data_IF_676581405783
#
_entry.id   IF_676581405783
#
_cell.length_a   1.000
_cell.length_b   1.000
_cell.length_c   1.000
_cell.angle_alpha   90.00
_cell.angle_beta   90.00
_cell.angle_gamma   90.00
#
_symmetry.space_group_name_H-M   'P 1'
#
loop_
_entity.id
_entity.type
_entity.pdbx_description
1 polymer ?
#
# COMPACT_ATOMS: atom_id res chain seq x y z
N UNK A 1 59.87 14.26 -38.46
CA UNK A 1 58.37 14.89 -37.64
C UNK A 1 57.66 13.62 -38.65
N UNK A 2 56.80 12.83 -37.46
CA UNK A 2 55.70 11.77 -37.45
C UNK A 2 55.43 11.80 -35.73
N UNK A 3 54.80 12.31 -35.52
CA UNK A 3 53.58 12.13 -34.25
C UNK A 3 53.13 10.51 -33.77
N UNK A 4 53.17 9.59 -33.02
CA UNK A 4 52.58 8.22 -32.86
C UNK A 4 51.65 8.66 -31.76
N UNK A 5 50.47 9.45 -31.75
CA UNK A 5 49.08 9.64 -30.82
C UNK A 5 49.22 7.89 -29.92
N UNK A 6 49.19 8.52 -28.94
CA UNK A 6 49.15 7.96 -27.67
C UNK A 6 47.28 7.46 -27.25
N UNK A 7 46.98 6.25 -28.08
CA UNK A 7 45.35 5.80 -27.80
C UNK A 7 45.37 5.59 -26.18
N UNK A 8 44.64 5.93 -25.35
CA UNK A 8 44.78 5.73 -23.71
C UNK A 8 42.93 5.14 -23.53
N UNK A 9 43.28 3.87 -23.67
CA UNK A 9 41.86 2.92 -23.21
C UNK A 9 41.46 3.64 -21.78
N UNK A 10 40.45 4.61 -22.03
CA UNK A 10 39.91 4.98 -20.80
C UNK A 10 38.55 4.39 -20.61
N UNK A 11 38.30 3.27 -19.54
CA UNK A 11 37.44 2.61 -19.39
C UNK A 11 36.41 3.73 -18.40
N UNK A 12 35.63 3.84 -19.12
CA UNK A 12 34.24 4.48 -18.41
C UNK A 12 33.55 3.81 -17.93
N UNK A 13 33.54 3.62 -16.89
CA UNK A 13 32.63 2.73 -15.71
C UNK A 13 31.00 3.50 -15.36
N UNK A 14 30.34 3.00 -16.50
CA UNK A 14 29.01 3.75 -16.72
C UNK A 14 28.29 2.98 -15.44
N UNK A 15 28.29 4.14 -14.09
CA UNK A 15 27.40 4.15 -13.11
C UNK A 15 26.27 4.07 -13.69
N UNK A 16 25.44 3.02 -14.23
CA UNK A 16 23.59 3.36 -13.99
C UNK A 16 23.35 3.37 -13.48
N UNK A 17 22.28 4.53 -13.13
CA UNK A 17 21.57 4.65 -11.55
C UNK A 17 20.74 3.59 -11.76
N UNK A 18 20.50 2.23 -11.22
CA UNK A 18 19.32 2.17 -10.68
C UNK A 18 18.14 2.77 -10.11
N UNK A 19 17.67 3.20 -11.41
CA UNK A 19 16.27 4.04 -10.70
C UNK A 19 15.33 2.96 -9.72
N UNK A 20 15.34 2.66 -8.49
CA UNK A 20 14.75 2.08 -8.07
C UNK A 20 13.31 3.23 -7.95
N UNK A 21 12.45 2.68 -8.79
CA UNK A 21 10.96 3.02 -8.81
C UNK A 21 10.87 2.60 -7.37
N UNK A 22 9.95 3.41 -6.53
CA UNK A 22 9.68 3.14 -5.36
C UNK A 22 8.65 2.10 -5.43
N UNK A 23 8.96 1.01 -5.59
CA UNK A 23 7.99 -0.20 -4.95
C UNK A 23 7.79 -0.16 -3.96
N UNK A 24 6.43 -0.35 -3.64
CA UNK A 24 6.00 -1.01 -2.72
C UNK A 24 6.17 -1.70 -1.80
N UNK A 25 7.58 -1.51 -0.75
CA UNK A 25 8.28 -2.73 -0.09
C UNK A 25 7.51 -2.61 1.36
N UNK A 26 7.55 -3.99 1.84
CA UNK A 26 7.65 -4.22 3.51
C UNK A 26 8.26 -3.53 4.16
N UNK A 27 7.94 -3.24 5.16
CA UNK A 27 8.37 -2.46 6.57
C UNK A 27 9.87 -3.42 6.86
N UNK A 28 10.45 -4.14 6.16
CA UNK A 28 11.84 -4.75 6.43
C UNK A 28 12.53 -5.10 4.79
N UNK A 29 13.70 -5.12 4.92
CA UNK A 29 14.54 -5.23 3.68
C UNK A 29 14.55 -6.75 2.78
N UNK A 30 13.84 -6.28 1.86
CA UNK A 30 13.27 -8.30 1.02
C UNK A 30 14.58 -8.25 0.60
N UNK A 31 15.78 -7.61 0.30
CA UNK A 31 17.48 -8.62 0.12
C UNK A 31 17.73 -9.40 1.46
N UNK A 32 17.01 -9.45 2.76
CA UNK A 32 17.19 -10.30 3.70
C UNK A 32 15.60 -11.18 4.31
N UNK A 33 14.76 -11.22 3.16
CA UNK A 33 13.69 -12.37 3.78
C UNK A 33 14.54 -13.70 3.32
N UNK A 34 13.72 -14.42 4.56
CA UNK A 34 14.21 -15.72 4.49
C UNK A 34 13.42 -16.66 4.36
N UNK A 35 12.11 -16.34 5.15
CA UNK A 35 11.42 -17.27 5.41
C UNK A 35 10.26 -17.55 4.25
N UNK A 36 9.35 -18.26 3.87
CA UNK A 36 8.31 -18.43 2.89
C UNK A 36 7.29 -16.65 3.36
N UNK A 37 6.64 -16.45 4.20
CA UNK A 37 5.44 -15.70 4.80
C UNK A 37 6.96 -14.45 4.22
N UNK A 38 8.10 -14.26 4.73
CA UNK A 38 8.68 -12.62 3.89
C UNK A 38 8.90 -12.51 2.84
N UNK A 39 9.17 -13.48 1.94
CA UNK A 39 9.06 -13.69 -0.01
C UNK A 39 8.00 -13.24 -0.16
N UNK A 40 6.58 -13.76 -0.01
CA UNK A 40 5.18 -13.30 -0.04
C UNK A 40 5.29 -12.09 0.00
N UNK A 41 5.70 -11.27 1.26
CA UNK A 41 5.45 -9.90 1.51
C UNK A 41 6.64 -9.20 0.64
N UNK A 42 7.58 -9.61 0.23
CA UNK A 42 8.28 -9.32 -0.66
C UNK A 42 8.08 -9.53 -2.08
N UNK A 43 6.77 -10.03 -2.79
CA UNK A 43 6.71 -10.56 -4.04
C UNK A 43 5.92 -9.27 -4.39
N UNK A 44 6.93 -8.41 -5.13
CA UNK A 44 6.47 -7.22 -5.44
C UNK A 44 5.99 -6.95 -6.54
N UNK A 45 5.69 -5.63 -7.06
CA UNK A 45 4.84 -5.45 -8.24
C UNK A 45 3.44 -5.05 -7.18
N UNK A 46 2.12 -4.76 -8.42
CA UNK A 46 0.95 -4.49 -7.80
C UNK A 46 -0.09 -5.47 -7.09
N UNK A 47 1.00 -6.49 -5.79
CA UNK A 47 0.13 -7.31 -5.38
C UNK A 47 -0.15 -6.95 -4.09
N UNK A 48 -0.08 -5.61 -3.53
CA UNK A 48 -0.69 -4.50 -2.22
C UNK A 48 0.19 -5.36 -1.26
N UNK A 49 1.50 -6.54 -1.02
CA UNK A 49 1.97 -6.92 -0.29
C UNK A 49 2.94 -6.28 0.59
N UNK A 50 3.22 -4.74 -0.18
CA UNK A 50 4.55 -4.88 0.02
C UNK A 50 3.50 -3.11 1.09
N UNK A 51 2.73 -2.78 0.47
CA UNK A 51 1.59 -1.56 1.47
C UNK A 51 0.84 -2.47 2.44
N UNK A 52 0.08 -3.52 2.47
CA UNK A 52 -0.46 -4.45 3.96
C UNK A 52 0.74 -4.50 4.84
N UNK A 53 2.22 -4.53 4.99
CA UNK A 53 2.74 -4.60 5.85
C UNK A 53 3.77 -3.27 6.43
N UNK A 54 4.02 -2.42 5.15
CA UNK A 54 4.32 -1.11 5.55
C UNK A 54 3.18 -0.32 6.77
N UNK A 55 2.09 -0.32 5.92
CA UNK A 55 0.43 0.02 6.64
C UNK A 55 0.35 -0.13 8.01
N UNK A 56 0.75 -1.32 8.40
CA UNK A 56 1.16 -2.41 9.83
C UNK A 56 1.81 -1.70 10.30
N UNK A 57 2.71 -1.44 10.01
CA UNK A 57 4.20 -1.27 10.61
C UNK A 57 3.89 0.70 11.22
N UNK A 58 3.37 1.05 9.90
CA UNK A 58 2.82 2.48 10.58
C UNK A 58 1.92 2.58 11.24
N UNK A 59 1.13 1.91 11.38
CA UNK A 59 0.00 2.17 12.48
C UNK A 59 0.48 1.53 13.77
N UNK A 60 1.00 0.28 13.89
CA UNK A 60 1.48 -0.02 15.15
C UNK A 60 2.58 1.13 16.09
N UNK A 61 3.05 1.63 14.87
CA UNK A 61 4.07 2.84 15.61
C UNK A 61 3.16 4.14 15.47
N UNK A 62 2.38 4.69 14.97
CA UNK A 62 1.77 5.64 15.31
C UNK A 62 0.52 5.58 16.74
N UNK A 63 -0.20 4.31 17.24
CA UNK A 63 -0.48 3.64 18.65
C UNK A 63 0.48 4.35 19.31
N UNK A 64 1.68 3.56 19.03
CA UNK A 64 2.71 3.85 20.44
C UNK A 64 2.64 5.26 21.05
N UNK A 65 2.58 6.27 19.89
CA UNK A 65 2.62 7.42 20.50
C UNK A 65 1.27 8.14 20.68
N UNK A 66 0.20 7.63 20.62
CA UNK A 66 -0.78 8.11 21.66
C UNK A 66 -0.81 7.90 23.10
N UNK A 67 -1.60 9.13 23.28
CA UNK A 67 -1.18 9.20 25.50
C UNK A 67 -1.65 7.97 25.58
N UNK A 68 -1.70 7.52 27.03
CA UNK A 68 -1.97 6.69 28.01
C UNK A 68 -2.10 5.16 27.72
N UNK A 69 -1.62 4.87 25.99
CA UNK A 69 -1.17 3.99 25.50
C UNK A 69 -0.46 2.92 26.55
N UNK A 70 -0.91 1.38 26.73
CA UNK A 70 -0.55 0.45 27.68
C UNK A 70 0.86 -0.27 26.45
N UNK A 71 1.41 0.10 26.95
CA UNK A 71 2.93 0.02 25.50
C UNK A 71 2.98 -1.44 25.58
N UNK A 72 3.60 -1.99 27.14
CA UNK A 72 3.99 -3.67 27.88
C UNK A 72 2.57 -4.24 26.77
N UNK A 73 1.65 -3.97 27.14
CA UNK A 73 0.24 -4.73 26.47
C UNK A 73 0.11 -4.52 24.99
N UNK A 74 0.54 -3.70 24.21
CA UNK A 74 0.38 -3.32 22.94
C UNK A 74 1.50 -3.87 22.28
N UNK A 75 2.70 -3.71 22.95
CA UNK A 75 4.26 -5.04 22.53
C UNK A 75 4.12 -6.41 22.77
N UNK A 76 3.58 -6.77 23.62
CA UNK A 76 2.99 -8.43 23.83
C UNK A 76 2.00 -8.87 22.88
N UNK A 77 1.00 -7.88 22.62
CA UNK A 77 0.05 -8.48 21.42
C UNK A 77 0.44 -8.36 20.31
N UNK A 78 1.42 -7.43 19.93
CA UNK A 78 1.98 -7.87 18.59
C UNK A 78 3.02 -8.57 18.29
N UNK A 79 3.67 -9.29 19.58
CA UNK A 79 4.36 -10.02 18.99
C UNK A 79 4.16 -11.41 18.43
N UNK A 80 2.61 -11.77 19.89
CA UNK A 80 1.55 -12.66 19.40
C UNK A 80 0.98 -12.90 18.61
N UNK A 81 0.33 -11.44 17.71
CA UNK A 81 0.16 -11.40 16.81
C UNK A 81 1.21 -11.85 15.48
N UNK A 82 2.40 -11.51 15.16
CA UNK A 82 3.44 -11.35 14.68
C UNK A 82 3.84 -12.80 14.38
N UNK A 83 3.70 -13.91 15.79
CA UNK A 83 3.82 -15.13 15.43
C UNK A 83 2.57 -15.96 14.94
N UNK A 84 1.63 -15.70 15.36
CA UNK A 84 0.35 -16.26 14.29
C UNK A 84 0.62 -16.48 13.13
N UNK A 85 0.87 -14.66 12.56
CA UNK A 85 1.14 -14.04 11.22
C UNK A 85 1.95 -14.91 10.51
N UNK A 86 3.10 -15.77 11.02
CA UNK A 86 4.21 -16.05 10.40
C UNK A 86 3.94 -17.83 10.72
N UNK A 87 2.51 -18.11 11.01
CA UNK A 87 2.01 -19.41 10.27
C UNK A 87 1.60 -19.79 9.67
N UNK A 88 1.40 -18.80 8.33
CA UNK A 88 0.22 -18.76 7.08
C UNK A 88 1.30 -19.72 6.25
N UNK A 89 1.14 -20.55 5.96
CA UNK A 89 1.60 -21.87 5.17
C UNK A 89 0.90 -22.09 4.05
N UNK A 90 1.61 -22.77 3.04
CA UNK A 90 1.09 -23.74 2.02
C UNK A 90 1.61 -22.89 -0.01
N UNK A 91 0.83 -22.94 -1.18
CA UNK A 91 1.18 -22.40 -2.10
C UNK A 91 1.37 -20.60 -1.79
N UNK A 92 1.87 -20.06 -2.45
CA UNK A 92 2.31 -18.74 -2.39
C UNK A 92 0.90 -17.76 -2.24
N UNK A 93 -0.05 -18.28 -2.92
CA UNK A 93 -1.29 -17.44 -3.22
C UNK A 93 -1.98 -17.93 -2.02
N UNK A 94 -2.21 -18.83 -1.14
CA UNK A 94 -2.77 -19.67 0.10
C UNK A 94 -2.11 -19.07 0.93
N UNK A 95 -0.79 -18.37 0.94
CA UNK A 95 -0.01 -17.25 1.81
C UNK A 95 -0.32 -16.25 1.98
N UNK A 96 -0.44 -16.04 0.72
CA UNK A 96 -1.12 -14.41 0.62
C UNK A 96 -2.21 -14.09 1.27
N UNK A 97 -3.30 -15.06 0.74
CA UNK A 97 -4.90 -14.76 1.12
C UNK A 97 -5.09 -14.81 2.90
N UNK A 98 -3.97 -15.90 3.53
CA UNK A 98 -3.48 -16.11 5.01
C UNK A 98 -3.08 -14.40 5.56
N UNK A 99 -2.48 -13.96 4.76
CA UNK A 99 -1.80 -12.32 5.20
C UNK A 99 -2.39 -11.61 5.45
N UNK A 100 -3.33 -11.42 3.97
CA UNK A 100 -4.22 -10.50 3.95
C UNK A 100 -5.59 -10.58 4.99
N UNK A 101 -5.53 -11.63 5.41
CA UNK A 101 -7.15 -12.00 6.29
C UNK A 101 -6.19 -11.25 7.89
N UNK A 102 -4.69 -11.95 7.93
CA UNK A 102 -4.76 -11.93 9.33
C UNK A 102 -3.95 -10.00 9.39
N UNK A 103 -3.92 -9.37 8.43
CA UNK A 103 -3.44 -7.82 8.77
C UNK A 103 -4.69 -7.18 8.76
N UNK A 104 -5.92 -7.45 8.24
CA UNK A 104 -6.90 -6.82 8.43
C UNK A 104 -7.50 -6.99 9.27
N UNK A 105 -7.91 -8.05 10.02
CA UNK A 105 -8.41 -8.33 11.64
C UNK A 105 -7.04 -7.40 12.29
N UNK A 106 -5.80 -7.41 11.86
CA UNK A 106 -5.20 -6.35 12.70
C UNK A 106 -5.30 -4.96 13.06
N UNK A 107 -5.54 -4.44 11.66
CA UNK A 107 -5.98 -3.40 11.87
C UNK A 107 -6.83 -2.90 12.34
N UNK A 108 -8.13 -3.95 12.19
CA UNK A 108 -9.74 -3.57 12.89
C UNK A 108 -9.02 -3.54 14.48
N UNK A 109 -8.57 -4.46 14.60
CA UNK A 109 -8.03 -4.84 15.91
C UNK A 109 -7.37 -3.46 16.81
N UNK A 110 -6.54 -2.93 16.15
CA UNK A 110 -5.88 -2.06 16.79
C UNK A 110 -6.68 -0.24 16.48
N UNK A 111 -7.29 0.11 15.69
CA UNK A 111 -7.77 0.80 15.17
C UNK A 111 -9.33 0.93 16.32
N UNK A 112 -9.82 -0.31 16.84
CA UNK A 112 -11.00 0.06 17.71
C UNK A 112 -11.77 0.55 18.24
N UNK A 113 -9.92 0.91 19.15
CA UNK A 113 -10.61 2.21 20.44
C UNK A 113 -10.86 3.94 19.91
N UNK A 114 -10.56 4.01 18.95
CA UNK A 114 -10.72 4.84 18.00
C UNK A 114 -11.73 5.31 16.83
N UNK A 115 -11.71 4.21 15.92
CA UNK A 115 -12.48 3.98 14.60
C UNK A 115 -13.55 3.68 15.37
N UNK A 116 -14.82 4.14 15.68
CA UNK A 116 -15.79 4.23 15.99
C UNK A 116 -17.47 3.89 14.60
N UNK A 117 -16.67 4.82 13.30
CA UNK A 117 -17.34 4.75 12.08
C UNK A 117 -16.92 3.45 11.02
N UNK A 118 -16.11 2.94 11.69
CA UNK A 118 -15.65 1.55 11.17
C UNK A 118 -14.99 1.69 10.03
N UNK A 119 -14.39 2.76 9.53
CA UNK A 119 -13.60 3.23 8.22
C UNK A 119 -12.43 2.42 8.18
N UNK A 120 -12.05 1.57 8.88
CA UNK A 120 -10.96 0.36 9.22
C UNK A 120 -11.69 -0.76 8.50
N UNK A 121 -11.14 -1.48 6.92
CA UNK A 121 -11.68 -2.84 6.64
C UNK A 121 -11.08 -2.78 4.73
N UNK A 122 -12.22 -4.08 4.64
CA UNK A 122 -12.02 -4.16 3.27
C UNK A 122 -13.12 -3.57 2.95
N UNK A 123 -13.36 -3.12 1.75
CA UNK A 123 -14.55 -2.82 0.95
C UNK A 123 -14.67 -3.19 -0.89
N UNK A 124 -15.34 -3.26 -1.40
CA UNK A 124 -15.66 -4.38 -2.42
C UNK A 124 -16.27 -3.05 -3.47
N UNK A 125 -16.64 -3.52 -4.90
CA UNK A 125 -17.50 -3.08 -5.76
C UNK A 125 -16.99 -3.90 -6.98
N UNK A 126 -17.93 -3.92 -8.13
CA UNK A 126 -17.76 -5.25 -9.26
C UNK A 126 -16.29 -5.18 -10.13
N UNK A 127 -15.63 -3.86 -9.99
CA UNK A 127 -14.14 -3.80 -10.42
C UNK A 127 -13.03 -4.06 -9.67
N UNK A 128 -13.10 -4.24 -8.02
CA UNK A 128 -12.13 -4.48 -7.55
C UNK A 128 -12.45 -3.81 -6.17
N UNK A 129 -11.51 -3.81 -5.65
CA UNK A 129 -11.22 -3.86 -3.81
C UNK A 129 -10.46 -2.58 -3.51
N UNK A 130 -11.03 -2.30 -2.21
CA UNK A 130 -10.81 -0.68 -1.75
C UNK A 130 -10.05 -1.16 -0.24
N UNK A 131 -9.05 -1.10 0.20
CA UNK A 131 -8.57 -1.56 1.83
C UNK A 131 -8.59 0.10 2.28
N UNK A 132 -8.70 0.44 3.57
CA UNK A 132 -8.72 1.40 4.25
C UNK A 132 -8.76 1.74 5.52
N UNK A 133 -7.29 2.07 6.39
CA UNK A 133 -7.40 1.75 7.85
C UNK A 133 -6.65 3.28 7.94
N UNK A 134 -7.83 3.97 9.05
CA UNK A 134 -8.02 4.77 10.09
C UNK A 134 -6.12 5.13 11.36
N UNK A 135 -5.98 5.71 11.17
CA UNK A 135 -4.38 6.16 11.87
C UNK A 135 -5.42 6.68 13.23
N UNK A 136 -4.54 6.87 14.49
CA UNK A 136 -5.05 7.98 15.08
C UNK A 136 -5.01 8.82 15.37
N UNK A 137 -4.43 9.99 14.08
CA UNK A 137 -4.16 11.24 14.11
C UNK A 137 -5.19 11.53 13.08
N UNK A 138 -6.09 11.06 12.94
CA UNK A 138 -7.04 11.58 11.76
C UNK A 138 -6.84 11.42 10.52
N UNK A 139 -5.38 10.45 9.77
CA UNK A 139 -5.14 10.32 8.35
C UNK A 139 -5.90 9.20 8.25
N UNK A 140 -6.37 8.48 7.19
CA UNK A 140 -6.54 7.49 6.26
C UNK A 140 -5.51 6.80 5.28
N UNK A 141 -5.30 5.94 5.52
CA UNK A 141 -4.35 5.08 4.39
C UNK A 141 -5.19 4.17 3.51
N UNK A 142 -5.10 4.57 2.46
CA UNK A 142 -6.10 3.63 1.29
C UNK A 142 -5.42 2.62 0.23
N UNK A 143 -5.56 1.35 -0.07
CA UNK A 143 -5.43 1.32 -1.20
C UNK A 143 -6.56 0.78 -1.84
N UNK A 144 -6.29 0.77 -3.27
CA UNK A 144 -6.97 0.76 -4.33
C UNK A 144 -6.63 0.23 -5.47
N UNK A 145 -7.33 -1.28 -5.56
CA UNK A 145 -6.54 -2.50 -6.62
C UNK A 145 -7.77 -2.38 -7.71
N UNK A 146 -8.17 -2.46 -8.89
CA UNK A 146 -9.16 -2.71 -9.87
C UNK A 146 -8.74 -3.48 -10.80
N UNK A 147 -9.09 -4.16 -11.63
CA UNK A 147 -8.39 -4.98 -12.56
C UNK A 147 -10.12 -4.92 -14.06
N UNK A 148 -9.55 -5.05 -15.44
CA UNK A 148 -10.47 -5.32 -16.16
C UNK A 148 -10.08 -6.28 -17.23
N UNK A 149 -10.61 -7.18 -17.45
CA UNK A 149 -10.91 -8.29 -18.10
C UNK A 149 -10.50 -8.07 -19.28
N UNK A 150 -10.43 -9.62 -20.39
CA UNK A 150 -10.23 -9.35 -21.70
C UNK A 150 -11.28 -7.96 -22.13
N UNK A 151 -10.52 -7.61 -23.65
CA UNK A 151 -9.50 -7.77 -24.18
C UNK A 151 -8.34 -6.73 -23.40
N UNK A 152 -8.40 -5.76 -22.69
CA UNK A 152 -7.75 -4.98 -22.23
C UNK A 152 -6.43 -5.59 -20.83
N UNK A 153 -7.04 -6.18 -20.21
CA UNK A 153 -6.42 -6.61 -19.14
C UNK A 153 -5.44 -5.51 -18.38
N UNK A 154 -6.12 -4.45 -18.01
CA UNK A 154 -5.77 -3.23 -17.85
C UNK A 154 -5.85 -2.71 -16.33
N UNK A 155 -5.00 -3.18 -15.35
CA UNK A 155 -5.55 -2.94 -13.98
C UNK A 155 -5.30 -1.39 -13.09
N UNK A 156 -5.61 -1.10 -12.32
CA UNK A 156 -5.48 0.26 -11.75
C UNK A 156 -4.70 -0.36 -9.80
N UNK A 157 -3.55 0.62 -9.63
CA UNK A 157 -3.04 0.32 -8.51
C UNK A 157 -2.72 1.42 -7.87
N UNK A 158 -3.52 2.02 -6.49
CA UNK A 158 -4.12 3.27 -5.68
C UNK A 158 -4.04 3.26 -4.49
N UNK A 159 -2.53 4.29 -4.26
CA UNK A 159 -2.08 4.03 -2.52
C UNK A 159 -2.00 5.29 -1.98
N UNK A 160 -2.79 5.94 -1.48
CA UNK A 160 -2.37 7.15 -1.08
C UNK A 160 -2.78 6.93 0.85
N UNK A 161 -2.17 8.06 1.47
CA UNK A 161 -2.24 8.73 2.41
C UNK A 161 -2.77 10.32 2.96
N UNK A 162 -3.93 10.46 3.49
CA UNK A 162 -4.68 11.57 3.24
C UNK A 162 -5.58 12.27 4.76
N UNK A 163 -5.63 13.15 4.66
CA UNK A 163 -6.04 13.62 6.19
C UNK A 163 -7.71 13.35 5.85
N UNK A 164 -8.95 12.85 6.88
CA UNK A 164 -10.37 12.35 6.67
C UNK A 164 -10.42 13.40 7.14
N UNK A 165 -11.13 14.48 6.83
CA UNK A 165 -12.13 15.76 7.45
C UNK A 165 -13.25 15.60 7.31
N UNK A 166 -14.34 14.99 8.49
CA UNK A 166 -15.74 14.85 8.95
C UNK A 166 -15.58 13.44 8.27
N UNK A 167 -15.92 13.34 6.84
CA UNK A 167 -16.34 12.08 6.38
C UNK A 167 -15.42 12.53 4.55
N UNK A 168 -15.34 13.36 4.42
CA UNK A 168 -14.20 13.52 3.11
C UNK A 168 -12.68 13.67 3.06
N UNK A 169 -12.25 12.49 2.26
CA UNK A 169 -10.70 12.49 1.98
C UNK A 169 -10.50 13.63 0.47
N UNK A 170 -9.52 14.34 0.75
CA UNK A 170 -8.59 14.73 -0.65
C UNK A 170 -7.23 14.43 -0.94
N UNK A 171 -7.40 14.03 -2.01
CA UNK A 171 -5.47 13.68 -1.73
C UNK A 171 -5.16 14.52 -3.32
N UNK A 172 -4.44 14.81 -3.67
CA UNK A 172 -3.47 15.78 -4.87
C UNK A 172 -2.47 14.74 -4.71
N UNK A 173 -1.82 13.55 -5.65
CA UNK A 173 -0.69 13.24 -6.01
C UNK A 173 0.34 14.14 -6.35
N UNK A 174 1.60 14.06 -5.75
CA UNK A 174 2.29 14.61 -6.57
C UNK A 174 3.92 14.13 -7.18
N UNK A 175 3.82 14.91 -8.09
CA UNK A 175 5.71 14.26 -8.82
C UNK A 175 5.83 13.38 -8.33
N UNK A 176 6.67 13.26 -6.77
CA UNK A 176 7.40 12.82 -6.01
C UNK A 176 6.62 11.32 -5.98
N UNK A 177 5.20 11.30 -5.71
CA UNK A 177 4.51 9.99 -5.71
C UNK A 177 4.02 9.00 -7.05
N UNK A 178 3.95 10.26 -8.55
CA UNK A 178 3.73 9.53 -9.44
C UNK A 178 4.74 9.33 -10.40
N UNK A 179 5.78 9.72 -10.54
CA UNK A 179 6.91 10.27 -11.20
C UNK A 179 6.24 11.28 -12.33
N UNK A 180 5.10 11.63 -12.32
CA UNK A 180 4.40 12.17 -13.42
C UNK A 180 4.09 13.87 -13.56
N UNK A 181 3.88 14.48 -14.18
CA UNK A 181 3.39 15.55 -13.70
C UNK A 181 1.85 16.16 -13.93
N UNK A 182 1.00 14.48 -14.15
CA UNK A 182 -0.16 14.92 -13.87
C UNK A 182 -0.66 15.22 -12.64
N UNK A 183 -1.62 15.40 -12.35
CA UNK A 183 -2.28 16.26 -10.85
C UNK A 183 -3.52 15.20 -10.57
N UNK A 184 -3.03 13.93 -10.41
CA UNK A 184 -3.97 13.01 -9.92
C UNK A 184 -4.70 13.33 -8.88
N UNK A 185 -5.99 13.30 -8.98
CA UNK A 185 -7.18 14.47 -7.51
C UNK A 185 -7.93 13.52 -7.11
N UNK A 186 -7.69 12.37 -6.10
CA UNK A 186 -8.96 11.78 -5.72
C UNK A 186 -9.27 12.44 -4.27
N UNK A 187 -10.90 12.27 -4.71
CA UNK A 187 -12.04 12.82 -3.63
C UNK A 187 -12.74 11.67 -3.11
N UNK A 188 -13.11 10.86 -2.13
CA UNK A 188 -13.28 10.24 -1.36
C UNK A 188 -14.58 10.80 -0.39
N UNK A 189 -15.45 10.18 -0.29
CA UNK A 189 -16.10 10.62 0.43
C UNK A 189 -16.94 9.29 1.30
N UNK A 190 -17.18 9.60 2.89
CA UNK A 190 -17.67 8.36 3.45
C UNK A 190 -19.03 8.30 3.79
N UNK A 191 -20.04 7.47 3.21
CA UNK A 191 -21.59 7.44 3.88
C UNK A 191 -21.64 6.25 4.36
N UNK A 192 -22.04 6.06 5.17
CA UNK A 192 -22.41 5.15 6.25
C UNK A 192 -21.12 4.24 6.26
N UNK A 193 -21.36 2.56 5.62
CA UNK A 193 -20.37 1.48 5.51
C UNK A 193 -20.26 1.46 4.34
N UNK A 194 -19.61 2.87 2.97
CA UNK A 194 -19.63 2.86 1.60
C UNK A 194 -18.43 4.39 1.56
N UNK A 195 -17.42 3.86 0.75
CA UNK A 195 -16.74 4.71 -0.26
C UNK A 195 -17.41 5.09 -1.59
N UNK A 196 -17.30 6.04 -1.48
CA UNK A 196 -17.79 7.07 -2.83
C UNK A 196 -15.94 7.22 -3.20
N UNK A 197 -15.72 6.87 -4.81
CA UNK A 197 -14.46 7.14 -5.32
C UNK A 197 -14.56 8.15 -6.48
N UNK A 198 -13.68 9.50 -6.24
CA UNK A 198 -13.78 10.29 -7.70
C UNK A 198 -12.76 10.64 -7.92
N UNK A 199 -11.74 9.57 -9.13
CA UNK A 199 -10.86 10.35 -9.24
C UNK A 199 -10.82 11.65 -10.26
N UNK A 200 -9.69 12.31 -10.74
CA UNK A 200 -9.55 12.99 -11.68
C UNK A 200 -8.19 13.07 -11.93
N UNK A 201 -7.83 12.96 -13.66
CA UNK A 201 -6.69 13.11 -14.51
C UNK A 201 -5.65 11.65 -13.81
N UNK A 202 -6.49 10.60 -13.35
CA UNK A 202 -5.47 9.65 -12.03
C UNK A 202 -5.26 7.99 -13.67
N UNK A 203 -5.47 8.31 -14.72
CA UNK A 203 -4.95 7.46 -15.89
C UNK A 203 -3.49 6.82 -15.73
N UNK A 204 -2.57 7.14 -15.37
CA UNK A 204 -1.31 6.80 -14.98
C UNK A 204 -1.34 5.55 -14.17
N UNK A 205 -2.16 5.64 -13.37
CA UNK A 205 -2.20 4.36 -12.55
C UNK A 205 -3.19 3.33 -13.26
N UNK A 206 -3.52 3.38 -14.22
CA UNK A 206 -4.79 2.55 -14.58
C UNK A 206 -4.53 1.73 -16.03
N UNK A 207 -3.25 2.06 -16.38
CA UNK A 207 -3.47 1.92 -18.06
C UNK A 207 -4.49 2.68 -19.18
N UNK A 208 -5.32 2.25 -20.11
CA UNK A 208 -5.65 2.64 -20.88
C UNK A 208 -7.87 2.77 -20.63
N UNK A 209 -7.99 1.15 -20.04
CA UNK A 209 -9.91 0.92 -19.64
C UNK A 209 -9.95 0.88 -18.43
N UNK A 210 -9.03 0.81 -17.51
CA UNK A 210 -9.54 0.34 -15.81
C UNK A 210 -9.34 1.88 -15.10
N UNK A 211 -10.48 1.75 -14.29
CA UNK A 211 -10.93 2.95 -13.33
C UNK A 211 -11.09 2.33 -11.74
N UNK A 212 -10.79 3.30 -11.13
CA UNK A 212 -11.16 3.24 -9.75
C UNK A 212 -12.09 3.66 -9.25
N UNK A 213 -13.17 4.50 -9.63
CA UNK A 213 -14.27 5.44 -9.49
C UNK A 213 -15.17 4.26 -8.75
N UNK A 214 -16.04 4.74 -7.86
CA UNK A 214 -17.41 4.22 -8.32
C UNK A 214 -18.03 4.12 -6.36
N UNK A 215 -18.86 3.31 -6.41
CA UNK A 215 -19.23 2.89 -4.55
C UNK A 215 -18.57 1.60 -4.30
N UNK A 216 -17.59 1.60 -3.30
CA UNK A 216 -17.28 0.68 -3.00
C UNK A 216 -18.06 -0.10 -1.18
N UNK A 217 -18.25 -0.65 -0.83
CA UNK A 217 -19.26 -1.48 0.07
C UNK A 217 -18.61 -1.96 0.68
N UNK A 218 -18.94 -2.08 2.44
CA UNK A 218 -18.17 -3.25 3.27
C UNK A 218 -18.09 -4.18 2.70
N UNK A 219 -17.12 -5.13 3.17
CA UNK A 219 -17.47 -6.74 2.85
C UNK A 219 -17.50 -7.01 3.84
#
# INVERSE_FOLDING_TARGET
>A
MNDQLKYGLGICLLLVPCLASAQEAPSFDCAKAKTQVEKVLCSGGNSGMGWIDQTMANLYKAIRKVPDTNLAALESSQRAWLAKRNQCKGSDEKVMNCLVDSYRARYIELSSSYDKQQYTGQFSNNKGVLDSVLFPDGNLSVNISTDVGAPSYDSCSVTFLAPLAGTAVHHVFTEEETGTTDQCIVDLNVSGSQFSVKPKSCQSFCGNAASFDGIYKKK
#
